data_IF_371476480170
#
_entry.id   IF_371476480170
#
_cell.length_a   1.000
_cell.length_b   1.000
_cell.length_c   1.000
_cell.angle_alpha   90.00
_cell.angle_beta   90.00
_cell.angle_gamma   90.00
#
_symmetry.space_group_name_H-M   'P 1'
#
loop_
_entity.id
_entity.type
_entity.pdbx_description
1 polymer ?
#
# COMPACT_ATOMS: atom_id res chain seq x y z
N UNK A 1 -2.49 -14.21 22.92
CA UNK A 1 -1.79 -14.01 21.67
C UNK A 1 -2.88 -13.06 20.76
N UNK A 2 -3.27 -11.61 21.95
CA UNK A 2 -4.50 -11.27 21.11
C UNK A 2 -4.97 -11.45 19.44
N UNK A 3 -5.32 -11.68 18.97
CA UNK A 3 -5.87 -11.80 17.57
C UNK A 3 -5.84 -9.46 16.96
N UNK A 4 -5.00 -9.07 16.57
CA UNK A 4 -5.34 -8.28 15.93
C UNK A 4 -6.33 -7.79 14.92
N UNK A 5 -7.15 -6.86 15.55
CA UNK A 5 -8.51 -6.82 14.26
C UNK A 5 -7.92 -6.55 13.04
N UNK A 6 -8.47 -6.65 11.90
CA UNK A 6 -8.24 -6.16 10.65
C UNK A 6 -8.16 -4.54 10.15
N UNK A 7 -8.63 -4.01 11.32
CA UNK A 7 -8.71 -2.36 11.45
C UNK A 7 -7.13 -1.89 12.27
N UNK A 8 -6.70 -2.80 13.18
CA UNK A 8 -5.23 -2.71 13.88
C UNK A 8 -4.16 -2.62 12.70
N UNK A 9 -4.31 -3.24 11.80
CA UNK A 9 -3.72 -4.06 10.81
C UNK A 9 -3.50 -2.79 9.78
N UNK A 10 -4.72 -2.40 9.11
CA UNK A 10 -4.66 -1.42 8.43
C UNK A 10 -4.49 0.40 8.81
N UNK A 11 -4.47 0.02 10.25
CA UNK A 11 -3.83 1.51 10.68
C UNK A 11 -2.48 1.42 11.06
N UNK A 12 -1.69 0.50 11.42
CA UNK A 12 -0.61 0.72 11.30
C UNK A 12 0.11 0.58 9.96
N UNK A 13 -0.43 -0.07 8.83
CA UNK A 13 -0.34 -0.02 7.35
C UNK A 13 0.02 1.23 6.87
N UNK A 14 -0.88 1.98 7.38
CA UNK A 14 -1.11 3.52 7.14
C UNK A 14 -0.28 4.32 7.71
N UNK A 15 0.19 4.06 8.84
CA UNK A 15 0.72 4.48 9.96
C UNK A 15 2.47 4.75 8.93
N UNK A 16 2.65 3.59 8.88
CA UNK A 16 4.15 3.09 7.96
C UNK A 16 4.10 3.66 6.64
N UNK A 17 2.97 4.11 5.87
CA UNK A 17 2.90 4.36 4.28
C UNK A 17 2.67 6.22 4.58
N UNK A 18 2.06 6.49 5.71
CA UNK A 18 2.24 8.22 5.96
C UNK A 18 4.25 8.50 6.00
N UNK A 19 4.63 7.82 6.60
CA UNK A 19 5.70 7.69 6.60
C UNK A 19 6.84 7.29 5.70
N UNK A 20 6.56 6.69 4.85
CA UNK A 20 7.44 6.54 3.34
C UNK A 20 7.18 7.31 2.36
N UNK A 21 5.87 8.13 2.44
CA UNK A 21 5.14 9.13 1.63
C UNK A 21 6.47 10.42 1.66
N UNK A 22 6.34 10.87 3.58
CA UNK A 22 6.98 12.29 3.63
C UNK A 22 8.15 11.88 3.09
N UNK A 23 9.45 10.84 3.66
CA UNK A 23 10.73 10.59 3.44
C UNK A 23 10.67 10.51 1.77
N UNK A 24 9.89 10.30 0.91
CA UNK A 24 9.68 9.99 -0.66
C UNK A 24 9.99 11.25 -0.71
N UNK A 25 8.60 12.15 -0.54
CA UNK A 25 8.61 13.47 -0.86
C UNK A 25 10.13 14.21 -0.42
N UNK A 26 10.26 14.21 0.60
CA UNK A 26 11.44 14.88 1.61
C UNK A 26 12.86 14.56 0.45
N UNK A 27 12.55 13.29 0.43
CA UNK A 27 14.40 12.83 -0.95
C UNK A 27 14.20 13.48 -2.02
N UNK A 28 13.02 13.63 -2.61
CA UNK A 28 12.75 14.03 -3.92
C UNK A 28 13.32 15.91 -4.50
N UNK A 29 12.91 16.35 -2.81
CA UNK A 29 12.82 17.72 -2.90
C UNK A 29 14.62 17.93 -2.70
N UNK A 30 15.58 17.32 -1.91
CA UNK A 30 16.62 17.36 -1.80
C UNK A 30 17.28 17.15 -3.03
N UNK A 31 16.70 15.51 -4.00
CA UNK A 31 17.49 15.29 -4.59
C UNK A 31 16.37 15.48 -6.08
N UNK A 32 16.39 16.06 -7.29
CA UNK A 32 14.95 15.32 -8.12
C UNK A 32 15.46 14.57 -8.59
N UNK A 33 16.74 14.08 -9.16
CA UNK A 33 17.35 13.00 -9.57
C UNK A 33 16.87 11.72 -9.31
N UNK A 34 16.29 11.79 -7.92
CA UNK A 34 16.16 10.32 -7.34
C UNK A 34 14.54 10.17 -7.72
N UNK A 35 14.12 10.75 -8.48
CA UNK A 35 12.25 10.77 -8.33
C UNK A 35 12.25 9.49 -9.22
N UNK A 36 12.48 8.86 -10.37
CA UNK A 36 13.00 7.61 -11.07
C UNK A 36 12.95 6.48 -9.71
N UNK A 37 13.91 6.80 -8.71
CA UNK A 37 14.33 5.62 -8.03
C UNK A 37 13.44 5.35 -7.06
N UNK A 38 12.73 6.25 -6.71
CA UNK A 38 11.75 6.57 -5.77
C UNK A 38 10.37 6.27 -6.07
N UNK A 39 10.31 6.68 -7.33
CA UNK A 39 9.03 5.68 -8.40
C UNK A 39 9.47 4.60 -8.45
N UNK A 40 10.24 3.83 -9.15
CA UNK A 40 10.51 2.17 -8.92
C UNK A 40 9.87 1.39 -7.65
N UNK A 41 10.10 2.33 -6.48
CA UNK A 41 9.95 1.81 -5.22
C UNK A 41 8.73 1.55 -4.91
N UNK A 42 7.79 2.63 -4.98
CA UNK A 42 6.21 2.44 -5.04
C UNK A 42 5.85 1.92 -6.02
N UNK A 43 6.21 1.13 -7.10
CA UNK A 43 5.65 0.62 -8.25
C UNK A 43 5.83 -0.48 -7.53
N UNK A 44 7.62 -1.49 -7.45
CA UNK A 44 7.31 -2.95 -6.66
C UNK A 44 6.28 -2.72 -5.69
N UNK A 45 6.26 -1.84 -4.51
CA UNK A 45 5.58 -2.04 -3.29
C UNK A 45 3.87 -2.26 -4.14
N UNK A 46 3.39 -1.46 -4.65
CA UNK A 46 1.70 -1.62 -5.21
C UNK A 46 1.72 -2.84 -5.87
N UNK A 47 2.68 -3.09 -6.90
CA UNK A 47 2.91 -4.78 -7.62
C UNK A 47 2.30 -5.88 -6.54
N UNK A 48 3.92 -5.64 -5.44
CA UNK A 48 3.46 -6.86 -4.34
C UNK A 48 2.02 -6.94 -3.91
N UNK A 49 2.03 -4.89 -3.04
CA UNK A 49 0.03 -5.66 -2.59
C UNK A 49 -1.05 -6.11 -3.57
N UNK A 50 -0.67 -5.45 -4.76
CA UNK A 50 -2.17 -6.07 -5.66
C UNK A 50 -1.81 -7.29 -5.68
N UNK A 51 -0.94 -7.88 -6.23
CA UNK A 51 -0.54 -9.67 -6.16
C UNK A 51 -0.87 -10.17 -4.99
N UNK A 52 -0.69 -9.80 -3.82
CA UNK A 52 -0.83 -10.43 -2.35
C UNK A 52 -2.71 -10.72 -2.35
N UNK A 53 -3.25 -9.46 -2.89
CA UNK A 53 -4.92 -9.07 -3.20
C UNK A 53 -5.61 -10.66 -3.62
N UNK A 54 -5.14 -10.40 -5.05
CA UNK A 54 -5.30 -11.26 -6.26
C UNK A 54 -5.12 -12.90 -6.16
N UNK A 55 -3.62 -13.19 -5.37
CA UNK A 55 -3.62 -14.30 -4.96
C UNK A 55 -4.44 -14.98 -3.59
N UNK A 56 -4.41 -14.14 -2.68
CA UNK A 56 -5.49 -15.10 -1.42
C UNK A 56 -6.86 -14.67 -2.03
N UNK A 57 -7.33 -13.94 -3.13
CA UNK A 57 -8.83 -14.20 -3.31
C UNK A 57 -9.06 -15.10 -4.63
N UNK A 58 -7.88 -15.42 -5.64
CA UNK A 58 -8.10 -16.67 -6.10
C UNK A 58 -8.06 -18.39 -4.93
N UNK A 59 -7.07 -17.96 -4.76
CA UNK A 59 -7.13 -19.46 -3.42
C UNK A 59 -8.15 -19.11 -2.27
N UNK A 60 -8.71 -18.39 -2.46
CA UNK A 60 -10.31 -18.65 -1.34
C UNK A 60 -11.23 -18.15 -2.19
N UNK A 61 -11.39 -17.63 -3.33
CA UNK A 61 -12.52 -18.01 -3.93
C UNK A 61 -13.30 -16.46 -3.61
N UNK A 62 -12.69 -15.46 -2.83
CA UNK A 62 -13.21 -13.97 -1.93
C UNK A 62 -12.38 -13.28 -2.44
N UNK A 63 -13.28 -12.04 -3.64
CA UNK A 63 -12.85 -10.63 -3.74
C UNK A 63 -12.46 -9.88 -3.36
N UNK A 64 -11.50 -9.68 -2.15
CA UNK A 64 -11.77 -8.10 -1.53
C UNK A 64 -12.41 -6.78 -1.95
N UNK A 65 -11.58 -6.98 -3.20
CA UNK A 65 -11.62 -5.95 -4.14
C UNK A 65 -13.13 -5.02 -4.61
N UNK A 66 -13.75 -6.49 -4.96
CA UNK A 66 -15.45 -5.93 -4.80
C UNK A 66 -16.59 -5.85 -3.61
N UNK A 67 -16.00 -5.30 -2.45
CA UNK A 67 -16.40 -5.06 -1.41
C UNK A 67 -15.82 -3.59 -1.34
N UNK A 68 -14.83 -2.87 -2.02
CA UNK A 68 -14.36 -1.66 -2.08
C UNK A 68 -15.19 -0.96 -3.02
N UNK A 69 -16.51 -0.07 -2.20
CA UNK A 69 -16.47 0.95 -3.53
C UNK A 69 -15.58 2.00 -3.81
N UNK A 70 -14.89 2.18 -4.93
CA UNK A 70 -13.58 3.12 -5.47
C UNK A 70 -14.41 4.05 -5.98
N UNK A 71 -15.46 4.26 -6.32
CA UNK A 71 -16.29 5.91 -6.44
C UNK A 71 -16.51 6.51 -4.62
N UNK A 72 -16.48 5.61 -3.68
CA UNK A 72 -15.94 6.86 -2.45
C UNK A 72 -14.80 6.93 -2.38
N UNK A 73 -13.62 6.13 -2.93
CA UNK A 73 -12.32 6.49 -2.20
C UNK A 73 -11.80 8.02 -3.22
N UNK A 74 -11.75 8.86 -2.48
CA UNK A 74 -11.73 10.60 -2.48
C UNK A 74 -10.20 10.99 -2.98
#
# INVERSE_FOLDING_TARGET
MQNQTIDQHLQEALAHLEEAINQSIHTVMENQTSSKEIGGKWEQFLGQFYGMVKDKGKKSRINLLSWISFSRIR
#
